data_IF_174611533667
#
_entry.id   IF_174611533667
#
_cell.length_a   1.000
_cell.length_b   1.000
_cell.length_c   1.000
_cell.angle_alpha   90.00
_cell.angle_beta   90.00
_cell.angle_gamma   90.00
#
_symmetry.space_group_name_H-M   'P 1'
#
loop_
_entity.id
_entity.type
_entity.pdbx_description
1 polymer ?
#
# COMPACT_ATOMS: atom_id res chain seq x y z
N UNK A 1 9.61 4.22 -31.84
CA UNK A 1 9.96 2.97 -31.28
C UNK A 1 11.24 2.27 -31.00
N UNK A 2 11.55 3.27 -30.17
CA UNK A 2 13.40 3.01 -29.74
C UNK A 2 13.44 4.04 -28.98
N UNK A 3 14.40 3.85 -27.70
CA UNK A 3 14.63 4.74 -27.21
C UNK A 3 14.03 5.50 -25.76
N UNK A 4 13.57 4.78 -24.89
CA UNK A 4 13.11 4.73 -23.48
C UNK A 4 13.13 4.11 -22.86
N UNK A 5 14.29 2.99 -23.16
CA UNK A 5 14.62 1.87 -22.15
C UNK A 5 16.04 1.68 -22.00
N UNK A 6 16.33 2.74 -21.29
CA UNK A 6 18.21 2.96 -21.03
C UNK A 6 18.73 3.67 -20.10
N UNK A 7 17.41 4.40 -19.31
CA UNK A 7 18.31 4.78 -17.68
C UNK A 7 17.30 4.34 -16.51
N UNK A 8 17.12 3.35 -16.47
CA UNK A 8 17.58 2.56 -15.09
C UNK A 8 19.25 2.87 -15.02
N UNK A 9 19.84 3.36 -14.93
CA UNK A 9 20.99 3.00 -14.59
C UNK A 9 21.79 3.05 -12.65
N UNK A 10 21.71 1.93 -12.56
CA UNK A 10 22.65 1.79 -11.53
C UNK A 10 22.16 2.17 -10.21
N UNK A 11 20.89 2.09 -9.10
CA UNK A 11 21.36 2.20 -8.53
C UNK A 11 21.50 1.02 -7.50
N UNK A 12 22.28 0.55 -6.30
CA UNK A 12 22.70 -0.57 -5.84
C UNK A 12 21.23 -1.43 -5.63
N UNK A 13 21.22 -3.03 -5.91
CA UNK A 13 20.26 -3.40 -5.55
C UNK A 13 20.20 -4.01 -3.77
N UNK A 14 19.10 -3.85 -3.27
CA UNK A 14 18.92 -4.02 -1.85
C UNK A 14 18.74 -5.88 -2.20
N UNK A 15 19.59 -6.29 -1.30
CA UNK A 15 19.45 -7.85 -1.52
C UNK A 15 19.07 -8.90 0.12
N UNK A 16 18.60 -7.86 1.27
CA UNK A 16 18.01 -8.13 2.02
C UNK A 16 17.50 -6.44 2.68
N UNK A 17 16.63 -7.05 3.27
CA UNK A 17 15.81 -5.85 4.67
C UNK A 17 16.45 -6.57 6.12
N UNK A 18 17.47 -5.21 6.59
CA UNK A 18 17.85 -5.31 7.91
C UNK A 18 17.33 -4.10 9.02
N UNK A 19 17.41 -4.48 10.37
CA UNK A 19 16.91 -3.76 11.49
C UNK A 19 17.12 -2.14 11.04
N UNK A 20 17.81 -1.74 10.36
CA UNK A 20 18.11 -0.13 10.00
C UNK A 20 17.69 0.25 8.81
N UNK A 21 17.11 -0.44 7.91
CA UNK A 21 15.99 -0.46 7.31
C UNK A 21 14.47 0.03 7.21
N UNK A 22 14.23 -0.56 8.49
CA UNK A 22 12.98 -0.68 9.03
C UNK A 22 11.88 0.84 8.53
N UNK A 23 12.90 1.36 9.72
CA UNK A 23 12.74 2.97 9.84
C UNK A 23 12.08 3.80 8.25
N UNK A 24 13.01 3.67 7.52
CA UNK A 24 12.82 4.21 5.75
C UNK A 24 12.12 3.37 5.37
N UNK A 25 11.61 2.13 5.63
CA UNK A 25 10.62 0.96 4.97
C UNK A 25 9.09 2.21 5.73
N UNK A 26 8.99 1.64 6.64
CA UNK A 26 7.77 2.57 7.26
C UNK A 26 7.85 3.88 6.74
N UNK A 27 8.60 4.95 6.94
CA UNK A 27 8.49 6.23 6.28
C UNK A 27 7.73 6.06 4.82
N UNK A 28 8.68 4.94 3.72
CA UNK A 28 8.36 4.73 2.67
C UNK A 28 6.95 4.20 2.15
N UNK A 29 6.33 3.18 3.04
CA UNK A 29 5.06 2.83 3.11
C UNK A 29 4.06 3.74 3.37
N UNK A 30 4.93 4.81 4.67
CA UNK A 30 3.58 5.41 4.52
C UNK A 30 3.01 6.53 3.87
N UNK A 31 4.00 7.36 2.95
CA UNK A 31 4.31 7.46 1.33
C UNK A 31 3.70 6.91 0.57
N UNK A 32 3.53 6.04 -0.02
CA UNK A 32 2.95 5.24 -0.77
C UNK A 32 1.20 4.73 0.01
N UNK A 33 1.11 4.93 1.30
CA UNK A 33 -0.28 4.24 1.53
C UNK A 33 -1.26 5.33 1.26
N UNK A 34 -1.19 6.71 0.40
CA UNK A 34 -1.94 7.60 0.39
C UNK A 34 -2.72 7.42 0.98
N UNK A 35 -2.65 8.25 2.51
CA UNK A 35 -4.05 8.14 3.72
C UNK A 35 -4.55 6.93 3.94
N UNK A 36 -4.14 6.17 3.47
CA UNK A 36 -4.76 4.96 3.53
C UNK A 36 -3.29 3.52 3.85
N UNK A 37 -3.92 2.36 4.06
CA UNK A 37 -3.17 0.80 4.35
C UNK A 37 -2.76 0.85 6.01
N UNK A 38 -2.86 1.76 6.84
CA UNK A 38 -2.93 1.74 7.82
C UNK A 38 -2.07 2.42 8.54
N UNK A 39 -1.67 2.78 10.01
CA UNK A 39 -0.24 3.42 10.76
C UNK A 39 0.54 2.68 10.57
N UNK A 40 1.73 3.00 10.51
CA UNK A 40 2.73 2.86 10.05
C UNK A 40 4.01 2.15 11.81
N UNK A 41 3.03 2.83 12.58
CA UNK A 41 4.24 3.02 13.86
C UNK A 41 4.83 1.55 14.64
N UNK A 42 3.58 0.96 14.91
CA UNK A 42 3.28 -0.06 15.72
C UNK A 42 3.80 -1.42 14.46
N UNK A 43 3.81 -1.26 13.25
CA UNK A 43 4.27 -2.17 12.42
C UNK A 43 5.75 -2.08 12.72
N UNK A 44 6.01 -0.67 12.35
CA UNK A 44 7.59 -0.35 12.48
C UNK A 44 8.29 -0.92 13.86
N UNK A 45 7.51 -0.84 14.99
CA UNK A 45 8.34 -1.55 16.26
C UNK A 45 8.28 -2.67 15.71
N UNK A 46 7.45 -4.12 15.94
CA UNK A 46 7.19 -5.31 15.47
C UNK A 46 7.96 -5.85 14.51
N UNK A 47 8.40 -4.87 13.66
CA UNK A 47 9.36 -5.39 12.29
C UNK A 47 10.89 -5.59 12.81
N UNK A 48 11.16 -4.45 12.88
CA UNK A 48 12.27 -3.77 14.15
C UNK A 48 12.92 -5.19 14.91
N UNK A 49 12.33 -5.48 16.04
CA UNK A 49 11.94 -6.61 16.83
C UNK A 49 12.21 -8.15 16.23
N UNK A 50 11.13 -8.61 15.49
CA UNK A 50 11.22 -9.32 14.53
C UNK A 50 12.84 -9.94 13.61
N UNK A 51 13.23 -8.71 13.12
CA UNK A 51 14.91 -8.46 12.36
C UNK A 51 15.99 -8.90 13.28
N UNK A 52 15.80 -8.26 14.63
CA UNK A 52 16.70 -8.31 15.69
C UNK A 52 16.72 -9.30 16.46
N UNK A 53 15.41 -10.19 16.20
CA UNK A 53 15.21 -11.48 16.83
C UNK A 53 15.88 -12.72 15.60
N UNK A 54 15.56 -12.38 14.57
CA UNK A 54 15.39 -13.85 13.96
C UNK A 54 16.75 -13.17 12.28
N UNK A 55 17.31 -12.19 12.49
CA UNK A 55 17.95 -11.73 11.25
C UNK A 55 17.44 -10.99 10.49
N UNK A 56 18.61 -10.65 8.64
CA UNK A 56 17.34 -10.05 8.25
C UNK A 56 17.07 -11.12 6.87
N UNK A 57 16.04 -10.58 6.54
CA UNK A 57 15.35 -11.15 5.41
C UNK A 57 16.05 -11.22 4.36
N UNK A 58 15.86 -12.32 3.39
CA UNK A 58 16.21 -12.02 2.23
C UNK A 58 15.57 -11.33 1.09
N UNK A 59 15.57 -10.68 0.83
CA UNK A 59 14.79 -10.01 -0.71
C UNK A 59 15.25 -10.53 -2.06
N UNK A 60 14.03 -11.16 -2.46
CA UNK A 60 13.99 -11.82 -3.82
C UNK A 60 13.26 -11.04 -5.17
N UNK A 61 13.42 -10.99 -6.22
CA UNK A 61 12.95 -10.36 -7.50
C UNK A 61 12.04 -11.56 -8.17
N UNK A 62 11.28 -11.13 -8.91
CA UNK A 62 10.23 -11.97 -9.47
C UNK A 62 11.72 -12.93 -10.52
N UNK A 63 12.41 -12.33 -11.32
CA UNK A 63 13.48 -13.25 -11.49
C UNK A 63 14.43 -14.07 -11.59
N UNK A 64 13.87 -13.99 -9.76
CA UNK A 64 14.89 -15.02 -9.22
C UNK A 64 14.18 -16.09 -8.40
N UNK A 65 13.11 -16.07 -8.93
CA UNK A 65 12.02 -16.51 -8.47
C UNK A 65 11.98 -18.11 -8.72
N UNK A 66 12.77 -19.46 -8.39
CA UNK A 66 12.73 -21.01 -9.21
C UNK A 66 11.90 -21.69 -9.16
N UNK A 67 11.02 -22.87 -9.63
CA UNK A 67 10.18 -23.80 -10.14
C UNK A 67 9.74 -24.21 -8.46
N UNK A 68 10.49 -23.97 -7.61
CA UNK A 68 10.19 -24.97 -6.32
C UNK A 68 9.72 -23.22 -5.46
N UNK A 69 10.03 -22.33 -5.98
CA UNK A 69 9.21 -20.84 -5.04
C UNK A 69 7.96 -21.05 -5.23
N UNK A 70 7.43 -20.99 -4.22
CA UNK A 70 6.00 -20.58 -3.99
C UNK A 70 5.75 -19.13 -2.76
N UNK A 71 5.48 -18.50 -3.69
CA UNK A 71 4.89 -17.11 -3.01
C UNK A 71 3.40 -16.72 -2.59
N UNK A 72 3.59 -16.31 -1.31
CA UNK A 72 2.08 -15.74 -1.11
C UNK A 72 2.03 -14.62 -0.37
N UNK A 73 1.07 -13.98 -0.47
CA UNK A 73 0.84 -12.77 -0.57
C UNK A 73 -0.17 -12.89 1.65
N UNK A 74 0.77 -12.02 2.59
CA UNK A 74 0.06 -11.83 3.69
C UNK A 74 -0.33 -10.62 3.85
N UNK A 75 -1.47 -9.78 4.42
CA UNK A 75 -2.07 -8.70 4.46
C UNK A 75 -2.65 -8.49 6.08
N UNK A 76 -2.62 -7.40 6.55
CA UNK A 76 -4.44 -7.27 7.26
C UNK A 76 -5.28 -6.43 6.59
N UNK A 77 -6.80 -7.27 6.78
CA UNK A 77 -7.34 -6.91 6.99
C UNK A 77 -8.72 -6.10 7.72
N UNK A 78 -9.13 -5.17 7.20
CA UNK A 78 -10.07 -4.58 8.25
C UNK A 78 -9.96 -2.95 8.35
N UNK A 79 -10.46 -2.64 9.75
CA UNK A 79 -10.73 -0.93 9.88
C UNK A 79 -9.20 -0.11 10.29
N UNK A 80 -8.77 0.28 9.59
CA UNK A 80 -6.94 1.16 10.22
C UNK A 80 -7.32 1.63 11.58
N UNK A 81 -8.68 2.15 11.79
CA UNK A 81 -8.75 2.76 13.01
C UNK A 81 -8.86 1.38 14.49
N UNK A 82 -9.66 0.22 13.75
CA UNK A 82 -9.18 -0.66 14.83
C UNK A 82 -7.95 -1.09 14.94
N UNK A 83 -6.95 -1.54 14.11
CA UNK A 83 -5.70 -1.50 14.06
C UNK A 83 -4.77 -1.05 14.99
N UNK A 84 -5.25 0.12 15.22
CA UNK A 84 -4.01 1.20 15.93
C UNK A 84 -3.91 0.48 17.52
N UNK A 85 -5.59 -0.13 17.82
CA UNK A 85 -5.46 -0.53 19.34
C UNK A 85 -5.48 -1.95 19.30
N UNK A 86 -5.60 -2.47 18.33
CA UNK A 86 -5.84 -4.03 18.63
C UNK A 86 -4.31 -4.66 17.73
N UNK A 87 -3.51 -5.07 18.12
CA UNK A 87 -2.21 -5.28 17.74
C UNK A 87 -2.36 -7.07 17.45
N UNK A 88 -1.78 -7.43 16.08
CA UNK A 88 -1.57 -8.93 16.03
C UNK A 88 -0.89 -9.28 16.92
N UNK A 89 -1.54 -10.94 17.45
CA UNK A 89 -1.00 -12.22 17.85
C UNK A 89 -0.18 -12.60 17.20
N UNK A 90 1.03 -13.11 17.81
CA UNK A 90 2.74 -13.76 16.95
C UNK A 90 2.02 -15.11 16.95
N UNK A 91 1.16 -15.72 17.38
CA UNK A 91 0.29 -17.42 17.17
C UNK A 91 -0.64 -16.76 15.86
N UNK A 92 -1.36 -15.72 15.60
CA UNK A 92 -1.66 -15.22 14.54
C UNK A 92 -1.06 -15.85 13.09
N UNK A 93 0.09 -14.99 12.91
CA UNK A 93 0.94 -15.42 11.87
C UNK A 93 1.21 -16.75 11.57
N UNK A 94 1.64 -17.56 12.47
CA UNK A 94 1.94 -19.24 12.37
C UNK A 94 1.18 -20.29 11.85
N UNK A 95 -0.27 -19.51 12.63
CA UNK A 95 -1.65 -20.32 12.10
C UNK A 95 -2.10 -19.92 10.88
N UNK A 96 -1.98 -18.60 10.26
CA UNK A 96 -1.72 -18.34 9.15
C UNK A 96 -1.32 -18.91 7.79
N UNK A 97 0.27 -18.87 8.59
CA UNK A 97 0.86 -19.82 7.53
C UNK A 97 0.47 -21.30 7.23
N UNK A 98 0.16 -22.05 8.47
CA UNK A 98 0.12 -23.10 8.53
C UNK A 98 -1.36 -23.74 7.24
N UNK A 99 -2.19 -22.73 8.06
CA UNK A 99 -3.36 -22.82 7.18
C UNK A 99 -3.20 -22.51 5.42
N UNK A 100 -2.24 -21.48 4.86
CA UNK A 100 -1.97 -21.23 3.76
C UNK A 100 -1.37 -22.43 3.28
N UNK A 101 -0.37 -22.96 3.93
CA UNK A 101 0.20 -24.30 3.50
C UNK A 101 -0.79 -25.78 3.42
N UNK A 102 -1.59 -25.90 4.34
CA UNK A 102 -2.92 -26.96 3.92
C UNK A 102 -3.76 -26.91 3.01
N UNK A 103 -4.05 -25.44 2.47
CA UNK A 103 -4.64 -24.89 1.59
C UNK A 103 -3.94 -25.11 0.17
N UNK A 104 -2.51 -25.06 0.11
CA UNK A 104 -2.11 -24.98 -0.89
C UNK A 104 -1.64 -26.26 -1.38
N UNK A 105 -1.19 -26.83 -0.48
CA UNK A 105 -0.60 -28.59 -0.46
C UNK A 105 0.74 -28.60 -0.44
N UNK A 106 1.35 -27.37 -0.32
CA UNK A 106 3.05 -27.52 -0.16
C UNK A 106 3.02 -26.18 0.62
N UNK A 107 4.41 -26.23 0.94
CA UNK A 107 5.26 -25.19 1.56
C UNK A 107 5.48 -23.77 0.72
N UNK A 108 5.13 -22.64 1.58
CA UNK A 108 5.43 -21.31 1.41
C UNK A 108 6.73 -21.21 1.75
N UNK A 109 7.70 -20.79 0.41
CA UNK A 109 9.00 -20.68 0.59
C UNK A 109 8.76 -18.78 0.72
N UNK A 110 8.03 -17.96 -0.13
CA UNK A 110 8.66 -16.67 0.01
C UNK A 110 7.03 -15.94 0.47
N UNK A 111 6.90 -15.05 1.06
CA UNK A 111 6.10 -13.83 1.49
C UNK A 111 5.79 -12.59 0.88
N UNK A 112 4.82 -11.96 -0.05
CA UNK A 112 4.94 -10.79 -0.48
C UNK A 112 4.11 -9.69 0.31
N UNK A 113 3.79 -8.29 -0.01
CA UNK A 113 2.99 -7.77 0.53
C UNK A 113 1.61 -7.72 -0.20
N UNK A 114 0.24 -7.36 0.14
CA UNK A 114 -0.81 -7.34 -0.60
C UNK A 114 -0.92 -5.72 -1.33
N UNK A 115 -0.46 -4.94 -0.33
CA UNK A 115 0.33 -3.65 -0.73
C UNK A 115 1.19 -3.19 0.08
N UNK A 116 2.23 -2.53 -0.69
CA UNK A 116 3.03 -1.45 -0.01
C UNK A 116 2.96 -0.46 0.87
N UNK A 117 1.76 0.18 1.02
CA UNK A 117 0.83 0.99 1.50
C UNK A 117 1.08 0.76 3.25
N UNK A 118 1.09 1.55 3.81
CA UNK A 118 1.04 1.55 5.35
C UNK A 118 1.18 0.73 5.89
N UNK A 119 0.39 0.15 6.81
CA UNK A 119 1.24 -1.27 7.92
C UNK A 119 1.57 -2.12 7.20
N UNK A 120 0.33 -2.80 6.19
CA UNK A 120 0.62 -4.16 5.12
C UNK A 120 1.91 -3.91 4.21
N UNK A 121 2.30 -2.72 4.32
CA UNK A 121 3.93 -3.05 3.12
C UNK A 121 5.15 -3.38 4.65
N UNK A 122 4.50 -2.81 5.78
CA UNK A 122 5.89 -3.14 6.39
C UNK A 122 5.65 -4.49 7.71
N UNK A 123 4.51 -4.51 8.27
CA UNK A 123 4.40 -5.65 8.71
C UNK A 123 4.56 -7.27 8.01
N UNK A 124 4.78 -7.64 6.88
CA UNK A 124 4.93 -8.60 6.29
C UNK A 124 6.29 -9.12 6.04
N UNK A 125 7.18 -7.63 6.13
CA UNK A 125 8.99 -7.50 6.22
C UNK A 125 8.77 -8.32 7.70
N UNK A 126 8.18 -7.94 8.65
CA UNK A 126 8.56 -8.70 10.08
C UNK A 126 8.23 -9.98 10.25
N UNK A 127 7.03 -10.82 9.56
CA UNK A 127 6.09 -11.64 9.06
C UNK A 127 7.63 -12.75 8.65
N UNK A 128 7.99 -12.85 7.99
CA UNK A 128 9.15 -13.03 6.75
C UNK A 128 10.00 -13.18 7.52
N UNK A 129 10.70 -12.70 8.41
CA UNK A 129 11.76 -12.44 9.27
C UNK A 129 11.62 -13.66 10.43
N UNK A 130 10.57 -13.67 10.86
CA UNK A 130 9.93 -14.87 12.51
C UNK A 130 9.51 -15.96 11.86
N UNK A 131 9.06 -16.13 10.51
CA UNK A 131 9.03 -17.39 9.65
C UNK A 131 10.07 -18.07 8.76
N UNK A 132 10.87 -17.42 8.45
CA UNK A 132 12.09 -17.36 8.34
C UNK A 132 12.41 -17.91 6.69
N UNK A 133 11.21 -17.24 5.84
CA UNK A 133 10.74 -17.02 4.95
C UNK A 133 11.79 -15.72 4.04
N UNK A 134 11.94 -15.72 2.48
CA UNK A 134 12.21 -14.76 1.77
C UNK A 134 10.81 -14.01 1.69
N UNK A 135 11.11 -12.78 1.03
CA UNK A 135 10.53 -11.65 0.61
C UNK A 135 10.40 -11.32 -0.85
N UNK A 136 9.53 -11.38 -1.88
CA UNK A 136 9.94 -10.36 -2.72
C UNK A 136 9.42 -9.11 -2.68
N UNK A 137 10.82 -8.59 -3.23
CA UNK A 137 10.67 -7.06 -3.96
C UNK A 137 9.34 -6.98 -4.50
N UNK A 138 8.08 -6.84 -4.62
CA UNK A 138 7.07 -6.77 -5.13
C UNK A 138 5.37 -6.30 -3.94
N UNK A 139 4.50 -5.96 -4.78
CA UNK A 139 3.30 -6.06 -3.82
C UNK A 139 2.07 -5.86 -5.11
N UNK A 140 0.97 -6.27 -4.46
CA UNK A 140 -0.03 -6.31 -5.46
C UNK A 140 -0.72 -4.98 -5.79
N UNK A 141 -0.46 -3.71 -4.98
CA UNK A 141 -1.02 -2.36 -5.26
C UNK A 141 -0.29 -1.96 -5.72
N UNK A 142 0.74 -1.11 -5.71
CA UNK A 142 1.64 -0.57 -5.42
C UNK A 142 1.25 1.21 -4.45
N UNK A 143 0.32 0.85 -4.15
CA UNK A 143 -0.53 1.90 -3.60
C UNK A 143 -1.24 1.42 -2.16
N UNK A 144 -1.89 1.83 -1.17
CA UNK A 144 -3.35 1.37 -0.76
C UNK A 144 -4.32 1.71 -1.53
N UNK A 145 -5.18 0.34 -1.35
CA UNK A 145 -6.43 0.57 -2.24
C UNK A 145 -7.81 0.11 -1.23
N UNK A 146 -9.06 -0.05 -1.01
CA UNK A 146 -9.27 -0.46 -0.23
C UNK A 146 -10.47 -1.42 -0.08
N UNK A 147 -10.55 -2.18 -1.63
CA UNK A 147 -10.86 -3.56 -1.28
C UNK A 147 -9.72 -4.61 -2.42
N UNK A 148 -10.08 -5.89 -1.78
CA UNK A 148 -9.19 -6.54 -2.12
C UNK A 148 -8.88 -7.46 -3.46
N UNK A 149 -10.08 -6.77 -4.30
CA UNK A 149 -10.32 -6.61 -5.66
C UNK A 149 -9.78 -5.72 -6.55
N UNK A 150 -8.88 -4.98 -6.01
CA UNK A 150 -7.90 -4.00 -6.27
C UNK A 150 -6.79 -4.34 -6.48
N UNK A 151 -6.13 -5.98 -6.79
CA UNK A 151 -5.15 -6.15 -6.75
C UNK A 151 -4.61 -6.79 -8.29
N UNK A 152 -3.42 -6.39 -8.91
CA UNK A 152 -2.45 -6.31 -9.87
C UNK A 152 -3.37 -7.83 -10.32
N UNK A 153 -2.92 -8.75 -9.58
CA UNK A 153 -3.24 -10.10 -9.80
C UNK A 153 -4.77 -10.57 -10.32
N UNK A 154 -5.41 -9.73 -9.73
CA UNK A 154 -6.97 -9.50 -10.38
C UNK A 154 -7.02 -9.11 -12.08
N UNK A 155 -6.37 -8.12 -12.49
CA UNK A 155 -6.10 -7.27 -13.52
C UNK A 155 -5.23 -8.02 -14.37
N UNK A 156 -4.29 -8.77 -14.32
CA UNK A 156 -3.71 -9.85 -15.16
C UNK A 156 -4.43 -11.02 -15.05
N UNK A 157 -5.74 -11.54 -14.43
CA UNK A 157 -6.74 -12.46 -14.70
C UNK A 157 -5.99 -14.04 -13.85
N UNK A 158 -4.69 -13.72 -12.83
CA UNK A 158 -4.54 -14.79 -12.25
C UNK A 158 -5.68 -15.67 -11.45
N UNK A 159 -6.06 -16.65 -11.05
CA UNK A 159 -7.32 -17.42 -10.07
C UNK A 159 -6.65 -16.68 -8.84
N UNK A 160 -7.28 -16.79 -7.94
CA UNK A 160 -7.33 -16.68 -6.44
C UNK A 160 -8.03 -18.36 -5.85
N UNK A 161 -7.26 -19.17 -6.04
CA UNK A 161 -7.67 -20.67 -5.86
C UNK A 161 -8.66 -21.03 -4.13
N UNK A 162 -7.56 -19.91 -3.25
CA UNK A 162 -8.02 -19.72 -1.70
C UNK A 162 -7.83 -18.84 -1.27
N UNK A 163 -8.58 -18.23 -0.01
CA UNK A 163 -7.62 -17.72 0.89
C UNK A 163 -8.09 -18.16 2.43
N UNK A 164 -7.18 -17.82 3.23
CA UNK A 164 -7.04 -17.85 4.43
C UNK A 164 -6.91 -16.70 5.16
N UNK A 165 -7.78 -16.77 6.82
CA UNK A 165 -8.36 -15.36 7.20
C UNK A 165 -7.76 -16.37 9.13
N UNK A 166 -7.08 -15.51 9.57
CA UNK A 166 -6.82 -15.35 11.01
C UNK A 166 -7.07 -14.12 11.92
N UNK A 167 -8.23 -14.82 13.13
CA UNK A 167 -8.20 -13.57 13.89
C UNK A 167 -7.13 -13.52 15.16
N UNK A 168 -7.00 -12.43 16.16
CA UNK A 168 -6.45 -12.09 17.13
C UNK A 168 -5.96 -13.51 18.25
N UNK A 169 -7.78 -13.70 17.86
CA UNK A 169 -8.11 -14.75 18.89
C UNK A 169 -7.65 -16.47 18.64
N UNK A 170 -7.37 -16.58 17.68
CA UNK A 170 -6.93 -18.05 17.11
C UNK A 170 -7.46 -18.74 16.18
N UNK A 171 -9.44 -18.10 15.36
CA UNK A 171 -9.65 -18.88 14.58
C UNK A 171 -8.80 -18.53 13.42
N UNK A 172 -9.36 -19.67 12.79
CA UNK A 172 -8.59 -20.05 11.27
C UNK A 172 -10.31 -20.08 9.93
N UNK A 173 -10.19 -18.87 9.07
CA UNK A 173 -10.62 -19.79 8.18
C UNK A 173 -10.58 -19.55 7.03
N UNK A 174 -10.83 -21.07 6.15
CA UNK A 174 -10.18 -20.93 4.86
C UNK A 174 -11.68 -21.01 3.89
N UNK A 175 -11.13 -19.94 2.63
CA UNK A 175 -12.54 -19.78 1.76
C UNK A 175 -11.41 -20.16 0.67
N UNK A 176 -13.03 -20.76 -0.64
CA UNK A 176 -12.75 -21.27 -1.84
C UNK A 176 -13.89 -20.43 -2.55
N UNK A 177 -13.91 -19.12 -3.25
CA UNK A 177 -15.05 -18.55 -3.73
C UNK A 177 -14.77 -18.87 -5.26
N UNK A 178 -15.93 -17.99 -5.90
CA UNK A 178 -16.11 -18.31 -7.25
C UNK A 178 -15.55 -16.92 -7.94
N UNK A 179 -15.09 -16.29 -7.36
CA UNK A 179 -14.24 -14.86 -7.94
C UNK A 179 -14.19 -14.05 -6.60
N UNK A 180 -13.19 -13.00 -7.29
CA UNK A 180 -12.61 -11.97 -5.94
C UNK A 180 -13.52 -10.78 -5.32
N UNK A 181 -14.83 -10.86 -6.30
CA UNK A 181 -16.11 -9.96 -5.21
C UNK A 181 -16.69 -10.84 -4.33
N UNK A 182 -16.75 -12.51 -4.20
CA UNK A 182 -17.35 -13.41 -3.39
C UNK A 182 -16.15 -13.26 -2.15
N UNK A 183 -14.91 -13.14 -2.33
CA UNK A 183 -14.13 -13.56 -1.63
C UNK A 183 -14.17 -11.98 -0.82
N UNK A 184 -14.07 -11.12 -1.33
CA UNK A 184 -14.10 -9.56 -0.50
C UNK A 184 -15.49 -9.97 0.55
N UNK A 185 -16.53 -10.07 0.07
CA UNK A 185 -17.82 -10.30 0.47
C UNK A 185 -17.51 -10.70 1.53
N UNK A 186 -17.17 -12.22 1.61
CA UNK A 186 -17.07 -13.20 3.10
C UNK A 186 -15.99 -12.49 3.71
N UNK A 187 -14.83 -12.30 3.32
CA UNK A 187 -13.20 -11.65 3.93
C UNK A 187 -13.98 -10.36 5.19
N UNK A 188 -14.77 -9.61 4.86
CA UNK A 188 -15.60 -8.33 5.24
C UNK A 188 -16.53 -8.76 6.32
N UNK A 189 -17.43 -9.88 6.02
CA UNK A 189 -18.62 -10.40 7.25
C UNK A 189 -17.39 -11.21 8.10
N UNK A 190 -16.52 -12.04 7.92
CA UNK A 190 -15.47 -12.68 8.52
C UNK A 190 -14.88 -11.57 9.70
N UNK A 191 -14.44 -10.66 8.97
CA UNK A 191 -13.49 -9.33 9.78
C UNK A 191 -14.76 -8.97 10.83
N UNK A 192 -15.91 -8.62 10.07
CA UNK A 192 -16.52 -7.81 10.79
C UNK A 192 -16.63 -8.75 12.19
N UNK A 193 -16.91 -10.20 11.93
CA UNK A 193 -17.37 -10.87 13.29
C UNK A 193 -16.14 -11.31 13.83
N UNK A 194 -15.15 -11.12 13.59
CA UNK A 194 -13.47 -11.44 14.48
C UNK A 194 -12.78 -10.30 15.43
N UNK A 195 -14.42 -8.84 14.89
CA UNK A 195 -13.95 -7.49 15.78
C UNK A 195 -13.23 -6.66 15.13
N UNK A 196 -13.10 -6.75 13.76
CA UNK A 196 -13.27 -5.51 12.61
C UNK A 196 -11.64 -5.66 12.10
N UNK A 197 -10.55 -6.73 12.79
CA UNK A 197 -9.46 -6.83 11.84
C UNK A 197 -9.00 -8.19 12.20
N UNK A 198 -8.27 -8.76 11.17
CA UNK A 198 -7.89 -9.87 10.32
C UNK A 198 -6.58 -10.30 9.91
N UNK A 199 -5.74 -11.06 9.82
CA UNK A 199 -4.99 -11.17 9.00
C UNK A 199 -5.26 -11.91 7.82
N UNK A 200 -5.04 -12.17 6.54
CA UNK A 200 -5.19 -12.64 5.55
C UNK A 200 -4.22 -12.53 4.79
N UNK A 201 -4.20 -14.36 4.02
CA UNK A 201 -3.32 -14.89 2.73
C UNK A 201 -3.61 -15.68 1.85
N UNK A 202 -3.52 -14.86 1.01
CA UNK A 202 -4.80 -15.57 -0.78
C UNK A 202 -3.13 -15.21 -1.86
N UNK A 203 -3.74 -16.00 -2.97
CA UNK A 203 -3.12 -15.77 -3.87
C UNK A 203 -1.83 -16.49 -3.77
N UNK A 204 -1.59 -17.79 -4.17
CA UNK A 204 -0.65 -18.47 -3.55
C UNK A 204 -0.01 -18.27 -5.86
N UNK A 205 1.32 -17.64 -5.52
CA UNK A 205 2.33 -17.41 -6.88
C UNK A 205 3.30 -18.22 -6.67
N UNK A 206 3.95 -18.58 -8.24
CA UNK A 206 4.74 -19.25 -9.06
C UNK A 206 5.70 -18.54 -9.54
N UNK A 207 7.08 -18.79 -9.26
CA UNK A 207 7.86 -17.74 -10.74
C UNK A 207 7.32 -17.56 -11.92
N UNK A 208 6.45 -18.26 -12.41
CA UNK A 208 5.48 -18.34 -13.87
C UNK A 208 4.34 -17.33 -13.87
N UNK A 209 3.65 -17.62 -12.92
CA UNK A 209 2.40 -16.32 -12.63
C UNK A 209 2.60 -15.01 -11.67
N UNK A 210 3.86 -14.88 -11.37
CA UNK A 210 3.98 -13.54 -10.66
C UNK A 210 4.85 -12.66 -11.95
N UNK A 211 5.16 -13.08 -12.79
CA UNK A 211 5.75 -12.59 -13.99
C UNK A 211 4.46 -11.81 -14.55
N UNK A 212 4.53 -10.49 -14.41
CA UNK A 212 2.93 -9.75 -15.14
C UNK A 212 1.76 -9.54 -14.71
N UNK A 213 1.92 -10.23 -12.80
CA UNK A 213 0.87 -10.21 -12.61
C UNK A 213 1.24 -9.27 -11.05
N UNK A 214 2.39 -8.75 -10.72
CA UNK A 214 2.34 -8.11 -9.25
C UNK A 214 3.46 -6.58 -9.69
N UNK A 215 3.43 -5.71 -8.91
CA UNK A 215 4.33 -4.28 -9.29
C UNK A 215 5.60 -4.88 -8.82
N UNK A 216 6.59 -5.14 -9.11
CA UNK A 216 7.95 -5.27 -8.70
C UNK A 216 8.45 -4.04 -8.12
N UNK A 217 9.53 -4.09 -7.18
CA UNK A 217 10.42 -3.52 -6.95
C UNK A 217 9.82 -2.44 -5.83
N UNK A 218 8.86 -2.17 -4.88
CA UNK A 218 8.12 -2.00 -4.01
C UNK A 218 8.53 -1.61 -2.71
N UNK A 219 8.84 -2.64 -2.14
CA UNK A 219 9.85 -2.11 -1.02
C UNK A 219 10.81 -1.81 -1.11
N UNK A 220 12.05 -1.74 -2.18
CA UNK A 220 12.86 -1.08 -2.39
C UNK A 220 12.97 0.38 -2.59
N UNK A 221 11.70 0.58 -3.82
CA UNK A 221 11.15 1.80 -3.50
C UNK A 221 10.39 2.69 -1.98
N UNK A 222 10.22 1.70 -1.82
CA UNK A 222 9.78 2.66 -0.51
C UNK A 222 10.58 2.84 1.06
N UNK A 223 11.72 1.84 0.33
CA UNK A 223 13.13 2.54 1.12
C UNK A 223 13.59 3.15 0.84
N UNK A 224 14.04 3.75 -0.41
CA UNK A 224 14.61 4.49 -0.92
C UNK A 224 14.04 6.17 -0.68
N UNK A 225 12.44 5.90 -0.49
CA UNK A 225 11.86 7.10 -0.11
C UNK A 225 12.08 7.78 0.99
N UNK A 226 11.79 6.40 1.78
CA UNK A 226 12.02 6.95 3.40
C UNK A 226 13.53 7.22 3.74
N UNK A 227 14.70 7.08 3.01
CA UNK A 227 15.59 7.57 3.33
C UNK A 227 15.92 8.67 3.05
N UNK A 228 15.33 8.90 1.72
CA UNK A 228 15.24 10.17 1.38
C UNK A 228 14.77 11.31 2.09
N UNK A 229 13.41 11.01 2.62
CA UNK A 229 12.53 11.67 3.89
C UNK A 229 13.22 12.09 5.14
N UNK A 230 13.97 11.00 5.33
CA UNK A 230 14.33 10.79 7.14
C UNK A 230 16.28 11.66 7.28
N UNK A 231 16.32 11.93 5.77
CA UNK A 231 18.08 12.39 5.68
C UNK A 231 17.90 13.67 5.38
N UNK A 232 17.05 13.71 4.73
CA UNK A 232 16.78 15.44 3.98
C UNK A 232 16.52 16.78 5.14
N UNK A 233 17.13 17.63 4.41
CA UNK A 233 16.51 19.04 5.56
C UNK A 233 15.48 19.35 4.80
N UNK A 234 14.81 19.35 3.81
CA UNK A 234 13.86 19.64 2.81
C UNK A 234 13.49 18.18 2.73
N UNK A 235 12.23 17.84 3.62
CA UNK A 235 12.14 16.08 3.56
C UNK A 235 10.76 16.20 2.39
N UNK A 236 9.73 17.25 1.86
CA UNK A 236 8.95 17.22 1.46
C UNK A 236 9.44 17.51 -0.17
N UNK A 237 10.57 17.92 -0.74
CA UNK A 237 11.44 18.23 -1.72
C UNK A 237 11.50 16.78 -2.19
N UNK A 238 12.70 16.14 -1.11
CA UNK A 238 13.36 15.00 -1.18
C UNK A 238 12.47 14.26 -2.12
N UNK A 239 11.73 13.98 -0.90
CA UNK A 239 10.22 12.81 -1.47
C UNK A 239 9.42 13.13 -2.73
N UNK A 240 9.37 14.40 -3.32
CA UNK A 240 9.13 14.61 -4.55
C UNK A 240 10.23 14.41 -5.38
N UNK A 241 11.20 14.52 -5.41
CA UNK A 241 12.32 14.48 -6.58
C UNK A 241 12.75 12.79 -6.19
N UNK A 242 12.19 11.83 -5.85
CA UNK A 242 12.51 10.48 -5.37
C UNK A 242 11.28 9.35 -6.60
N UNK A 243 10.52 9.96 -6.37
CA UNK A 243 8.88 9.39 -6.76
C UNK A 243 8.63 10.24 -8.20
N UNK A 244 9.28 10.95 -8.30
CA UNK A 244 8.86 12.41 -9.50
C UNK A 244 7.58 12.81 -9.35
N UNK A 245 7.53 13.10 -8.73
CA UNK A 245 5.87 13.56 -7.85
C UNK A 245 5.51 15.19 -8.16
N UNK A 246 4.90 15.99 -8.22
CA UNK A 246 4.16 16.99 -8.47
C UNK A 246 4.32 17.52 -6.82
N UNK A 247 4.51 18.49 -6.37
CA UNK A 247 3.74 18.96 -5.18
C UNK A 247 2.61 20.50 -5.41
N UNK A 248 1.48 19.35 -5.44
CA UNK A 248 0.46 20.12 -5.85
C UNK A 248 -0.06 21.54 -5.00
N UNK A 249 -0.30 21.93 -3.91
CA UNK A 249 0.05 22.64 -2.81
C UNK A 249 0.87 22.82 -1.80
N UNK A 250 1.22 23.90 -0.79
CA UNK A 250 1.52 23.91 0.22
C UNK A 250 0.61 24.79 0.68
N UNK A 251 0.02 24.10 2.09
CA UNK A 251 -0.94 25.20 2.68
C UNK A 251 -1.37 24.45 4.30
N UNK A 252 -2.43 24.70 4.53
CA UNK A 252 -3.28 24.71 5.50
C UNK A 252 -4.77 23.80 5.28
N UNK A 253 -4.60 22.78 6.42
CA UNK A 253 -5.58 21.97 6.40
C UNK A 253 -7.05 23.29 6.86
N UNK A 254 -8.24 23.17 6.32
CA UNK A 254 -8.97 24.38 6.89
C UNK A 254 -10.17 23.97 7.09
N UNK A 255 -10.36 22.81 6.56
CA UNK A 255 -12.04 22.00 6.48
C UNK A 255 -11.94 20.86 6.22
N UNK A 256 -12.31 19.77 7.30
CA UNK A 256 -12.20 18.19 7.30
C UNK A 256 -13.52 17.82 7.25
N UNK A 257 -14.25 17.17 6.37
CA UNK A 257 -15.41 16.08 6.64
C UNK A 257 -15.14 14.84 6.56
N UNK A 258 -15.73 13.81 7.93
CA UNK A 258 -15.74 12.38 7.29
C UNK A 258 -17.26 11.88 8.08
N UNK A 259 -17.30 10.96 7.29
CA UNK A 259 -18.47 9.73 7.49
C UNK A 259 -17.97 8.14 7.39
N UNK A 260 -18.29 7.45 8.03
CA UNK A 260 -18.27 6.18 8.18
C UNK A 260 -19.34 5.40 7.16
N UNK A 261 -19.42 4.78 6.15
CA UNK A 261 -20.35 4.39 5.34
C UNK A 261 -20.07 3.29 4.48
N UNK A 262 -20.85 1.97 4.55
CA UNK A 262 -20.79 0.73 4.18
C UNK A 262 -19.06 0.08 5.15
N UNK A 263 -18.73 0.53 5.95
CA UNK A 263 -17.57 0.13 6.06
C UNK A 263 -16.03 1.00 6.11
N UNK A 264 -16.64 2.26 5.01
CA UNK A 264 -15.36 2.53 4.42
C UNK A 264 -15.53 4.16 5.62
N UNK A 265 -14.42 5.02 4.93
CA UNK A 265 -14.63 6.01 5.61
C UNK A 265 -14.37 7.12 4.50
N UNK A 266 -15.40 7.63 3.99
CA UNK A 266 -15.76 9.22 3.36
C UNK A 266 -15.72 10.28 3.59
N UNK A 267 -15.08 10.88 2.69
CA UNK A 267 -15.47 12.56 2.65
C UNK A 267 -14.53 13.17 2.24
N UNK A 268 -13.97 14.27 3.04
CA UNK A 268 -13.30 15.22 1.53
C UNK A 268 -12.33 16.51 3.03
N UNK A 269 -10.96 16.60 2.64
CA UNK A 269 -10.66 17.61 3.19
C UNK A 269 -10.20 18.88 1.87
N UNK A 270 -10.27 19.97 2.58
CA UNK A 270 -9.87 21.32 2.06
C UNK A 270 -8.70 21.89 2.41
N UNK A 271 -8.03 22.56 1.53
CA UNK A 271 -6.35 23.42 2.07
C UNK A 271 -6.47 24.39 1.10
N UNK A 272 -6.23 25.51 2.15
CA UNK A 272 -5.64 26.75 1.86
C UNK A 272 -4.55 26.96 1.61
N UNK A 273 -4.02 27.27 0.37
CA UNK A 273 -2.24 27.49 0.64
C UNK A 273 -1.86 28.76 1.19
N UNK A 274 -0.86 28.41 1.45
CA UNK A 274 0.35 29.28 1.93
C UNK A 274 1.51 29.93 1.06
N UNK A 275 2.15 30.84 1.54
CA UNK A 275 3.17 31.42 1.19
C UNK A 275 3.00 31.56 -0.65
N UNK A 276 3.90 30.97 -1.64
CA UNK A 276 3.94 31.17 -2.89
C UNK A 276 2.46 30.64 -3.79
N UNK A 277 1.48 29.15 -2.42
CA UNK A 277 0.52 29.22 -3.10
C UNK A 277 -0.78 29.87 -2.47
N UNK A 278 -0.78 30.93 -1.88
CA UNK A 278 -1.47 32.01 -1.36
C UNK A 278 -2.84 32.43 -2.58
N UNK A 279 -3.90 31.89 -1.66
CA UNK A 279 -5.15 32.30 -2.31
C UNK A 279 -6.14 30.92 -3.29
N UNK A 280 -4.63 30.26 -3.46
CA UNK A 280 -5.29 28.99 -4.12
C UNK A 280 -5.98 27.69 -2.72
N UNK A 281 -6.87 27.33 -3.29
CA UNK A 281 -8.08 26.07 -2.60
C UNK A 281 -8.01 24.51 -3.41
N UNK A 282 -7.19 23.75 -2.57
CA UNK A 282 -7.45 22.69 -2.96
C UNK A 282 -8.27 21.79 -2.42
N UNK A 283 -9.23 20.87 -2.82
CA UNK A 283 -10.26 20.28 -2.48
C UNK A 283 -10.35 18.55 -2.54
N UNK A 284 -9.61 17.61 -1.19
CA UNK A 284 -9.17 16.16 -1.94
C UNK A 284 -10.80 15.54 -1.33
N UNK A 285 -10.98 14.54 -2.35
CA UNK A 285 -12.00 13.59 -1.81
C UNK A 285 -11.12 12.41 -1.18
N UNK A 286 -12.27 11.62 -0.82
CA UNK A 286 -11.24 10.44 0.29
C UNK A 286 -11.97 9.11 0.02
N UNK A 287 -12.10 8.32 0.11
CA UNK A 287 -12.67 6.80 0.50
C UNK A 287 -11.04 5.98 1.26
N UNK A 288 -11.13 5.92 2.72
CA UNK A 288 -10.03 5.58 3.31
C UNK A 288 -8.69 6.20 2.43
N UNK A 289 -8.29 6.27 1.65
CA UNK A 289 -7.39 6.50 0.85
C UNK A 289 -8.00 8.08 -0.01
N UNK A 290 -7.05 9.01 -0.34
CA UNK A 290 -6.69 10.38 -1.10
C UNK A 290 -7.30 9.99 -2.54
N UNK A 291 -7.93 9.80 -3.38
CA UNK A 291 -8.55 9.62 -4.53
C UNK A 291 -8.58 10.89 -5.45
N UNK A 292 -8.97 11.90 -5.04
CA UNK A 292 -9.23 13.01 -6.06
C UNK A 292 -8.46 14.25 -5.73
N UNK A 293 -8.29 14.93 -6.50
CA UNK A 293 -7.59 16.46 -6.13
C UNK A 293 -8.35 17.25 -6.92
N UNK A 294 -9.16 18.40 -6.63
CA UNK A 294 -10.01 19.30 -7.23
C UNK A 294 -9.31 20.76 -6.79
N UNK A 295 -9.15 21.48 -7.90
CA UNK A 295 -8.64 23.00 -7.74
C UNK A 295 -9.40 23.86 -8.91
N UNK A 296 -10.93 24.81 -8.09
CA UNK A 296 -10.93 25.82 -8.75
C UNK A 296 -12.22 24.82 -10.25
N UNK A 297 -12.70 23.67 -9.22
CA UNK A 297 -13.47 22.98 -10.22
C UNK A 297 -12.88 21.96 -11.31
N UNK A 298 -11.35 22.30 -11.56
CA UNK A 298 -10.75 20.82 -12.34
C UNK A 298 -9.85 19.97 -11.78
N UNK A 299 -9.67 18.86 -12.32
CA UNK A 299 -9.51 17.87 -11.83
C UNK A 299 -7.91 17.63 -11.71
N UNK A 300 -7.10 17.98 -10.63
CA UNK A 300 -5.48 18.08 -11.29
C UNK A 300 -4.88 16.42 -10.70
N UNK A 301 -5.50 15.63 -10.45
CA UNK A 301 -5.09 13.93 -10.40
C UNK A 301 -5.81 13.20 -9.57
N UNK A 302 -6.04 12.03 -10.16
CA UNK A 302 -7.67 11.02 -9.77
C UNK A 302 -7.09 9.52 -9.89
N UNK A 303 -7.33 8.88 -8.87
CA UNK A 303 -7.50 7.39 -8.52
C UNK A 303 -7.17 6.86 -10.20
N UNK A 304 -6.50 5.84 -10.79
CA UNK A 304 -5.43 4.92 -9.80
C UNK A 304 -4.07 5.73 -9.46
N UNK A 305 -3.55 6.85 -10.03
CA UNK A 305 -2.70 7.56 -9.66
C UNK A 305 -2.37 8.15 -8.19
N UNK A 306 -1.72 7.97 -7.55
CA UNK A 306 -1.27 8.30 -6.31
C UNK A 306 -0.95 9.67 -5.84
N UNK A 307 -1.99 9.77 -4.43
CA UNK A 307 -2.35 11.68 -4.19
C UNK A 307 -1.81 11.04 -2.92
N UNK A 308 -0.90 11.44 -2.04
CA UNK A 308 -0.54 11.63 -0.83
C UNK A 308 -0.61 12.72 0.03
N UNK A 309 -0.87 13.29 1.66
CA UNK A 309 -0.65 14.18 2.04
C UNK A 309 -0.08 14.25 3.19
N UNK A 310 1.28 14.99 3.09
CA UNK A 310 2.41 15.10 4.32
C UNK A 310 2.31 16.37 5.00
N UNK A 311 3.15 16.28 6.31
CA UNK A 311 2.95 17.30 7.40
C UNK A 311 4.60 18.15 6.14
N UNK A 312 3.99 19.43 6.36
CA UNK A 312 4.92 20.22 5.61
C UNK A 312 6.84 20.39 5.85
N UNK A 313 6.77 20.29 7.03
CA UNK A 313 7.92 20.91 7.80
C UNK A 313 8.86 19.18 8.02
N UNK A 314 7.90 17.92 8.35
CA UNK A 314 8.75 16.97 8.99
C UNK A 314 8.89 16.00 7.35
N UNK A 315 8.31 15.86 6.26
CA UNK A 315 7.58 15.32 4.97
C UNK A 315 6.77 14.04 5.33
N UNK A 316 6.36 13.84 6.52
CA UNK A 316 5.65 12.50 7.29
C UNK A 316 4.00 12.77 6.62
N UNK A 317 3.99 11.48 5.91
CA UNK A 317 2.85 10.88 5.11
C UNK A 317 1.73 11.39 6.92
N UNK A 318 0.72 11.68 6.56
CA UNK A 318 -0.97 12.13 7.22
C UNK A 318 -1.83 11.44 6.66
N UNK A 319 -2.37 10.23 7.62
CA UNK A 319 -3.72 9.08 7.26
C UNK A 319 -4.43 9.90 7.20
N UNK A 320 -5.46 9.25 6.41
CA UNK A 320 -7.16 10.34 6.17
C UNK A 320 -7.52 10.33 7.31
N UNK A 321 -7.32 9.26 8.73
CA UNK A 321 -7.81 9.43 9.85
C UNK A 321 -7.50 10.18 10.97
N UNK A 322 -5.97 10.84 10.81
CA UNK A 322 -5.44 11.89 11.07
C UNK A 322 -5.36 13.18 10.97
N UNK A 323 -6.07 13.36 9.67
CA UNK A 323 -5.97 15.19 8.93
C UNK A 323 -6.81 15.71 10.22
N UNK A 324 -6.55 16.84 10.79
CA UNK A 324 -6.74 18.01 11.33
C UNK A 324 -7.07 19.31 10.91
N UNK A 325 -7.80 19.77 11.23
CA UNK A 325 -8.08 21.51 10.97
C UNK A 325 -6.89 21.86 11.53
N UNK A 326 -6.34 22.65 10.69
CA UNK A 326 -4.99 23.19 11.46
C UNK A 326 -3.94 23.30 10.91
N UNK A 327 -3.50 21.92 10.43
CA UNK A 327 -1.81 21.24 10.07
C UNK A 327 -1.46 22.23 8.92
N UNK A 328 -0.26 21.86 8.52
CA UNK A 328 0.34 22.74 7.57
C UNK A 328 0.94 21.56 7.14
N UNK A 329 0.44 21.28 5.63
CA UNK A 329 0.30 20.39 4.71
C UNK A 329 0.71 20.33 3.52
N UNK A 330 1.54 19.36 2.90
CA UNK A 330 2.06 19.81 1.11
C UNK A 330 1.24 18.34 0.59
N UNK A 331 0.30 18.63 -0.20
CA UNK A 331 -0.45 17.21 -1.48
C UNK A 331 0.47 16.98 -2.28
N UNK A 332 1.34 15.89 -2.61
CA UNK A 332 1.83 15.43 -3.53
C UNK A 332 1.31 14.77 -4.35
N UNK A 333 1.50 14.34 -5.62
CA UNK A 333 0.72 13.32 -6.55
C UNK A 333 1.96 13.08 -7.50
N UNK A 334 1.45 11.79 -8.03
CA UNK A 334 3.00 10.88 -8.90
C UNK A 334 1.69 9.94 -9.44
N UNK A 335 2.50 9.48 -11.05
CA UNK A 335 2.26 8.42 -11.24
C UNK A 335 2.32 6.74 -10.67
N UNK A 336 0.55 6.28 -11.61
CA UNK A 336 0.33 4.91 -10.78
C UNK A 336 1.24 3.72 -11.80
N UNK A 337 1.70 2.59 -11.06
CA UNK A 337 2.29 1.85 -12.22
C UNK A 337 0.97 1.52 -13.56
N UNK A 338 1.71 1.23 -14.66
CA UNK A 338 1.10 0.83 -15.71
C UNK A 338 -0.12 -0.14 -15.84
N UNK A 339 0.25 -1.23 -14.86
CA UNK A 339 -1.06 -1.66 -14.93
C UNK A 339 -2.06 -1.15 -14.58
N UNK A 340 -2.47 -0.45 -13.97
CA UNK A 340 -3.35 0.16 -13.29
C UNK A 340 -4.12 1.25 -14.28
N UNK A 341 -3.29 1.23 -15.66
CA UNK A 341 -3.94 1.82 -16.40
C UNK A 341 -4.30 1.46 -18.35
N UNK A 342 -4.35 0.44 -17.63
CA UNK A 342 -5.19 -0.97 -18.63
C UNK A 342 -6.84 -0.74 -18.15
N UNK A 343 -7.33 -1.35 -18.96
CA UNK A 343 -9.01 -1.46 -19.47
C UNK A 343 -9.39 -1.38 -18.14
N UNK A 344 -8.70 -3.17 -17.91
CA UNK A 344 -9.13 -3.71 -16.59
C UNK A 344 -8.96 -3.30 -15.22
N UNK A 345 -7.38 -2.34 -15.36
CA UNK A 345 -7.19 -1.61 -14.13
C UNK A 345 -8.40 -0.67 -13.87
N UNK A 346 -8.39 0.18 -15.04
CA UNK A 346 -9.21 1.11 -14.68
C UNK A 346 -10.90 1.18 -14.55
N UNK A 347 -11.25 -0.54 -14.93
CA UNK A 347 -12.64 -0.91 -14.57
C UNK A 347 -12.87 -1.37 -12.73
N UNK A 348 -11.24 -1.90 -12.06
CA UNK A 348 -11.13 -1.90 -10.83
C UNK A 348 -10.87 -1.03 -9.87
N UNK A 349 -10.22 -0.11 -10.39
CA UNK A 349 -9.35 1.02 -9.67
C UNK A 349 -9.36 2.46 -10.05
N UNK A 350 -10.10 2.57 -11.43
CA UNK A 350 -10.23 3.91 -11.61
C UNK A 350 -11.55 4.79 -11.67
N UNK A 351 -11.68 6.25 -11.29
CA UNK A 351 -12.91 7.09 -11.20
C UNK A 351 -13.91 6.58 -10.42
N UNK A 352 -14.46 5.97 -11.94
CA UNK A 352 -15.95 5.00 -12.16
C UNK A 352 -15.61 4.16 -10.78
N UNK A 353 -14.86 3.12 -10.49
CA UNK A 353 -14.83 1.96 -9.64
C UNK A 353 -15.33 2.86 -8.09
N UNK A 354 -14.96 3.98 -8.21
CA UNK A 354 -15.36 4.70 -6.72
C UNK A 354 -16.74 5.74 -6.97
N UNK A 355 -17.48 5.17 -7.58
CA UNK A 355 -18.89 6.11 -8.28
C UNK A 355 -18.11 7.49 -8.88
N UNK A 356 -17.33 8.10 -8.91
CA UNK A 356 -17.28 9.45 -9.84
C UNK A 356 -17.09 9.24 -11.24
N UNK A 357 -18.05 10.16 -11.77
CA UNK A 357 -18.47 10.10 -13.49
C UNK A 357 -17.35 11.62 -13.68
N UNK A 358 -16.23 10.40 -13.89
CA UNK A 358 -15.06 11.50 -14.39
C UNK A 358 -14.24 10.08 -15.23
N UNK A 359 -14.03 11.22 -16.21
CA UNK A 359 -12.95 10.48 -17.17
C UNK A 359 -11.57 10.48 -16.31
N UNK A 360 -11.04 9.23 -16.33
CA UNK A 360 -9.48 9.10 -16.02
C UNK A 360 -8.06 9.82 -17.03
N UNK A 361 -7.52 10.61 -16.97
CA UNK A 361 -6.56 11.44 -17.15
C UNK A 361 -4.91 11.11 -16.71
N UNK A 362 -4.43 10.37 -17.10
CA UNK A 362 -2.85 9.86 -16.73
C UNK A 362 -2.03 11.28 -15.86
N UNK A 363 -1.64 11.07 -14.72
CA UNK A 363 -0.42 12.33 -14.08
C UNK A 363 0.75 11.88 -15.08
N UNK A 364 0.93 12.96 -15.57
CA UNK A 364 2.16 12.71 -16.46
C UNK A 364 3.43 13.79 -15.55
N UNK A 365 3.25 13.21 -14.27
CA UNK A 365 4.67 14.07 -13.38
C UNK A 365 4.61 16.01 -13.28
N UNK A 366 5.52 15.86 -12.19
CA UNK A 366 5.75 17.04 -12.25
C UNK A 366 6.49 17.80 -13.45
N UNK A 367 5.38 19.15 -13.96
CA UNK A 367 5.37 19.50 -15.21
C UNK A 367 7.01 20.49 -14.49
N UNK A 368 7.59 20.30 -15.15
CA UNK A 368 9.39 20.91 -15.00
C UNK A 368 9.35 22.80 -15.48
#
# INVERSE_FOLDING_TARGET
>A
MTHLSTRISTRERLRSVRAEDVAPLAAGCAVFGTGGGGAVYTSQLATERALEAAGPVELVTVDELDADDAVIIMSGIGAPTVGIEMLSSTNQIDALLAGAEAAAGRRITTLMAAEIGGSNGVSPVGWAARLGLKFLDADGMGRAFPEATMIAMNVAGVPCDFAVMADVVGNIVTMRTVDLAWLERHARAVTVASGGLCLGAHYPLTAATARGAVIEGTVSAAIRVGRALLSASDPVRAVADELNAAVLIAGKVIDVARRTEGGFVRGSVTIAGVGADRGRLQRIELQNENLIVLEDGEVLATVPDLVTIVDSETGHAISTEMLRFGQRVSVLAWACDPIWRTERGLELAGPAAFGYDLPYVPFEGAQR
#
